data_IF_790723261870
#
_entry.id   IF_790723261870
#
_cell.length_a   1.000
_cell.length_b   1.000
_cell.length_c   1.000
_cell.angle_alpha   90.00
_cell.angle_beta   90.00
_cell.angle_gamma   90.00
#
_symmetry.space_group_name_H-M   'P 1'
#
loop_
_entity.id
_entity.type
_entity.pdbx_description
1 polymer ?
#
# COMPACT_ATOMS: atom_id res chain seq x y z
N UNK A 1 -2.30 -3.28 3.22
CA UNK A 1 -2.86 -3.68 2.23
C UNK A 1 -4.59 -2.97 2.79
N UNK A 2 -4.97 -2.33 1.33
CA UNK A 2 -6.50 -1.82 1.17
C UNK A 2 -7.26 -2.24 0.24
N UNK A 3 -8.26 -2.52 0.13
CA UNK A 3 -9.40 -2.68 -0.80
C UNK A 3 -10.42 -1.68 -0.77
N UNK A 4 -10.56 -1.09 -2.04
CA UNK A 4 -11.82 -0.26 -2.16
C UNK A 4 -13.27 -0.78 -1.82
N UNK A 5 -14.34 -0.27 -1.71
CA UNK A 5 -15.33 -0.62 -1.24
C UNK A 5 -16.56 -1.22 -2.44
N UNK A 6 -15.76 -0.79 -3.65
CA UNK A 6 -16.32 -1.78 -5.20
C UNK A 6 -15.70 -3.32 -5.37
N UNK A 7 -14.76 -3.25 -4.16
CA UNK A 7 -13.75 -4.63 -4.52
C UNK A 7 -12.68 -4.45 -5.83
N UNK A 8 -12.79 -3.42 -6.61
CA UNK A 8 -11.66 -3.20 -7.74
C UNK A 8 -10.38 -3.19 -7.75
N UNK A 9 -10.02 -2.23 -6.46
CA UNK A 9 -9.07 -1.56 -6.38
C UNK A 9 -7.80 -1.74 -5.08
N UNK A 10 -7.12 -2.64 -5.14
CA UNK A 10 -6.08 -3.40 -3.80
C UNK A 10 -5.11 -2.32 -3.83
N UNK A 11 -4.98 -1.53 -2.72
CA UNK A 11 -3.59 -1.09 -2.55
C UNK A 11 -2.54 -1.32 -1.44
N UNK A 12 -1.19 -1.80 -1.88
CA UNK A 12 -0.64 -2.35 -0.57
C UNK A 12 1.04 -1.84 -0.69
N UNK A 13 1.33 -1.79 0.06
CA UNK A 13 2.06 -0.72 0.78
C UNK A 13 3.43 -2.46 1.11
N UNK A 14 4.52 -1.81 1.01
CA UNK A 14 5.66 -2.69 1.18
C UNK A 14 6.52 -2.96 2.53
N UNK A 15 5.79 -2.28 3.66
CA UNK A 15 6.81 -1.69 5.01
C UNK A 15 5.80 -2.79 5.82
N UNK A 16 6.36 -2.88 7.01
CA UNK A 16 5.32 -3.62 7.93
C UNK A 16 6.04 -2.95 9.95
N UNK A 17 7.27 -2.96 10.06
CA UNK A 17 7.95 -2.29 11.36
C UNK A 17 9.18 -2.27 10.65
N UNK A 18 9.77 -0.84 11.35
CA UNK A 18 11.10 -0.51 10.88
C UNK A 18 11.89 -1.82 11.47
N UNK A 19 12.06 -1.95 12.50
CA UNK A 19 13.56 -2.98 13.06
C UNK A 19 12.81 -4.36 12.33
N UNK A 20 12.05 -4.39 11.69
CA UNK A 20 12.32 -6.00 11.03
C UNK A 20 12.52 -5.80 9.39
N UNK A 21 11.77 -4.41 8.87
CA UNK A 21 12.18 -4.09 7.58
C UNK A 21 13.61 -4.02 7.78
N UNK A 22 14.53 -3.43 8.52
CA UNK A 22 15.85 -3.09 8.78
C UNK A 22 16.85 -4.78 8.67
N UNK A 23 15.93 -5.52 9.54
CA UNK A 23 16.90 -6.62 9.41
C UNK A 23 16.78 -7.25 7.83
N UNK A 24 15.06 -7.26 7.46
CA UNK A 24 15.07 -8.35 6.46
C UNK A 24 15.41 -7.48 4.65
N UNK A 25 14.94 -6.58 5.18
CA UNK A 25 15.16 -5.34 3.64
C UNK A 25 16.21 -4.28 4.38
N UNK A 26 17.21 -4.38 3.96
CA UNK A 26 18.03 -3.02 4.94
C UNK A 26 17.87 -1.99 4.45
N UNK A 27 18.05 -2.27 2.82
CA UNK A 27 17.87 -1.42 2.05
C UNK A 27 17.01 -0.39 1.91
N UNK A 28 15.68 -0.51 2.36
CA UNK A 28 14.50 -0.17 2.27
C UNK A 28 14.54 1.25 3.26
N UNK A 29 15.56 1.19 3.99
CA UNK A 29 16.04 2.44 4.85
C UNK A 29 16.67 3.61 4.31
N UNK A 30 17.17 3.53 3.24
CA UNK A 30 17.70 4.17 2.12
C UNK A 30 16.79 4.80 0.99
N UNK A 31 15.87 4.01 0.45
CA UNK A 31 14.71 3.62 -0.86
C UNK A 31 13.53 3.98 0.03
N UNK A 32 13.25 3.93 1.29
CA UNK A 32 11.91 4.65 1.51
C UNK A 32 11.03 3.17 0.99
N UNK A 33 9.88 3.19 1.23
CA UNK A 33 8.75 2.36 0.88
C UNK A 33 7.81 2.48 -0.12
N UNK A 34 7.24 1.76 -0.91
CA UNK A 34 6.44 2.07 -1.79
C UNK A 34 4.80 1.71 -2.06
N UNK A 35 3.68 2.16 -2.39
CA UNK A 35 2.58 2.07 -2.56
C UNK A 35 2.29 1.71 -4.09
N UNK A 36 1.50 1.04 -4.23
CA UNK A 36 1.76 -0.03 -5.57
C UNK A 36 -0.35 -0.01 -5.29
N UNK A 37 -0.57 -0.31 -6.84
CA UNK A 37 -1.93 -0.31 -6.83
C UNK A 37 -2.35 -2.03 -7.73
N UNK A 38 -3.29 -2.73 -7.72
CA UNK A 38 -3.57 -4.13 -8.37
C UNK A 38 -4.93 -3.67 -8.96
N UNK A 39 -5.18 -3.97 -9.87
CA UNK A 39 -6.71 -4.29 -10.44
C UNK A 39 -7.02 -5.35 -10.05
N UNK A 40 -8.45 -5.45 -9.54
CA UNK A 40 -8.79 -6.74 -8.97
C UNK A 40 -10.14 -7.22 -10.17
N UNK A 41 -10.28 -8.03 -10.84
CA UNK A 41 -11.41 -8.31 -11.31
C UNK A 41 -12.30 -9.10 -10.78
N UNK A 42 -13.55 -8.91 -10.82
CA UNK A 42 -14.75 -9.03 -10.06
C UNK A 42 -14.56 -10.70 -10.78
N UNK A 43 -15.01 -11.04 -11.47
CA UNK A 43 -14.65 -12.90 -12.29
C UNK A 43 -13.20 -13.19 -12.02
N UNK A 44 -12.42 -12.25 -11.08
CA UNK A 44 -11.48 -13.73 -11.02
C UNK A 44 -9.84 -12.65 -11.71
N UNK A 45 -9.24 -13.07 -11.30
CA UNK A 45 -7.95 -12.33 -11.46
C UNK A 45 -7.61 -11.06 -10.79
N UNK A 46 -6.24 -10.69 -10.82
CA UNK A 46 -5.63 -9.68 -10.37
C UNK A 46 -4.09 -9.61 -10.98
N UNK A 47 -4.49 -7.63 -11.60
CA UNK A 47 -2.95 -7.72 -12.46
C UNK A 47 -2.38 -6.08 -11.66
N UNK A 48 -0.88 -5.81 -11.49
CA UNK A 48 -0.49 -4.84 -11.34
C UNK A 48 -0.72 -3.98 -11.97
N UNK A 49 -1.10 -2.67 -11.79
CA UNK A 49 -1.40 -1.38 -12.13
C UNK A 49 -0.08 -0.36 -12.60
N UNK A 50 0.62 -0.66 -13.92
CA UNK A 50 1.39 0.11 -14.03
C UNK A 50 1.61 1.37 -14.50
N UNK A 51 0.62 2.34 -14.22
CA UNK A 51 0.57 3.32 -14.48
C UNK A 51 0.57 4.16 -13.16
N UNK A 52 0.27 3.43 -11.96
CA UNK A 52 0.24 3.95 -10.80
C UNK A 52 1.51 3.37 -9.95
N UNK A 53 1.80 4.50 -9.24
CA UNK A 53 3.12 4.35 -8.17
C UNK A 53 3.19 5.14 -7.29
N UNK A 54 3.48 5.27 -5.52
CA UNK A 54 3.52 6.47 -4.79
C UNK A 54 5.29 5.62 -4.13
N UNK A 55 6.18 6.34 -4.83
CA UNK A 55 7.45 6.06 -3.88
C UNK A 55 7.53 6.95 -2.68
N UNK A 56 7.54 6.39 -1.62
CA UNK A 56 7.52 7.12 -0.15
C UNK A 56 8.80 7.92 0.02
N UNK A 57 10.00 7.23 -0.56
CA UNK A 57 11.02 8.15 -0.53
C UNK A 57 11.66 9.21 -1.15
N UNK A 58 10.94 9.39 -2.55
CA UNK A 58 10.96 11.16 -3.09
C UNK A 58 10.15 12.10 -2.59
N UNK A 59 9.65 11.70 -1.20
CA UNK A 59 8.78 12.76 -0.76
C UNK A 59 9.56 13.73 0.35
N UNK A 60 10.04 15.10 0.41
CA UNK A 60 10.54 15.91 0.88
C UNK A 60 10.33 15.22 2.70
N UNK A 61 11.49 15.49 3.40
CA UNK A 61 11.93 15.22 4.69
C UNK A 61 11.80 13.12 4.61
N UNK A 62 11.83 12.60 3.70
CA UNK A 62 11.78 10.77 3.50
C UNK A 62 13.40 10.50 3.80
N UNK A 63 13.30 9.09 4.04
CA UNK A 63 12.83 8.19 3.25
C UNK A 63 12.10 7.86 4.01
N UNK A 64 10.21 7.77 3.66
CA UNK A 64 9.00 7.01 4.54
C UNK A 64 8.93 5.82 4.50
N UNK A 65 8.57 5.15 5.45
CA UNK A 65 7.88 3.77 5.25
C UNK A 65 6.66 3.53 6.17
N UNK A 66 5.45 3.42 4.47
CA UNK A 66 4.28 4.40 4.72
C UNK A 66 3.77 2.41 4.73
N UNK A 67 3.51 2.30 5.85
CA UNK A 67 2.13 1.20 6.42
C UNK A 67 0.86 1.08 6.28
N UNK A 68 0.00 1.92 6.91
CA UNK A 68 -1.16 1.91 6.45
C UNK A 68 -2.31 2.71 5.51
N UNK A 69 -3.28 2.70 4.64
CA UNK A 69 -3.72 3.82 4.10
C UNK A 69 -5.07 3.70 4.51
N UNK A 70 -5.87 4.87 4.59
CA UNK A 70 -7.54 4.79 4.76
C UNK A 70 -8.14 5.73 3.40
N UNK A 71 -9.45 4.81 2.94
CA UNK A 71 -10.06 5.65 1.98
C UNK A 71 -10.47 7.06 2.67
N UNK A 72 -10.68 7.57 2.08
CA UNK A 72 -11.70 8.79 2.21
C UNK A 72 -13.38 8.15 1.78
N UNK A 73 -13.97 8.17 3.09
CA UNK A 73 -15.63 8.02 3.12
C UNK A 73 -15.41 6.26 3.27
N UNK A 74 -14.57 5.64 3.53
CA UNK A 74 -14.38 4.17 3.99
C UNK A 74 -13.76 3.32 3.16
N UNK A 75 -13.14 1.98 3.68
CA UNK A 75 -12.71 1.03 3.36
C UNK A 75 -13.05 -0.39 3.68
N UNK A 76 -12.88 -1.55 3.23
CA UNK A 76 -13.17 -2.88 3.50
C UNK A 76 -12.62 -2.94 4.91
N UNK A 77 -11.66 -2.59 5.78
CA UNK A 77 -11.19 -2.45 7.05
C UNK A 77 -11.61 -1.71 8.09
N UNK A 78 -12.37 -0.36 7.28
CA UNK A 78 -12.77 0.70 8.82
C UNK A 78 -13.80 0.89 9.13
N UNK A 79 -14.74 0.08 8.30
CA UNK A 79 -15.88 0.52 8.61
C UNK A 79 -16.81 -0.61 8.92
N UNK A 80 -17.51 -0.75 10.27
CA UNK A 80 -18.65 -2.06 10.67
C UNK A 80 -19.53 -1.68 10.49
N UNK A 81 -20.50 -2.45 10.00
CA UNK A 81 -22.00 -2.23 9.13
C UNK A 81 -22.90 -3.18 10.59
N UNK A 82 -24.05 -2.24 11.36
CA UNK A 82 -24.91 -3.21 12.46
C UNK A 82 -26.25 -3.11 11.60
#
# INVERSE_FOLDING_TARGET
MQLSLDGRRLYVTMTLFRSWDQQFYPDLKKTGGAMLLIDVNPDGGMKLNEDFLVHFGELDGGPYLGHEMRYPGGDCTSDIWI
#
